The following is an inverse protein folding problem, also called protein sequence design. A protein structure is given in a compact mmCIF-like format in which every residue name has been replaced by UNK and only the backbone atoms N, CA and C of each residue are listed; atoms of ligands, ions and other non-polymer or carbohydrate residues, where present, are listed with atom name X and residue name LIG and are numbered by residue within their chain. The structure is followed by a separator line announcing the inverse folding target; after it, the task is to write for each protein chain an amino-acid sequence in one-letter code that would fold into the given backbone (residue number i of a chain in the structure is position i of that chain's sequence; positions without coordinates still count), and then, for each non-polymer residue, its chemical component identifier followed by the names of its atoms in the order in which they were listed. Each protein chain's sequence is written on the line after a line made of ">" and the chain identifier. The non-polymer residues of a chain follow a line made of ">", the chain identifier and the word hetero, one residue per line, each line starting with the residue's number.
data_IF_376600535570
#
_entry.id   IF_376600535570
#
_cell.length_a   1.000
_cell.length_b   1.000
_cell.length_c   1.000
_cell.angle_alpha   90.00
_cell.angle_beta   90.00
_cell.angle_gamma   90.00
#
_symmetry.space_group_name_H-M   'P 1'
#
loop_
_entity.id
_entity.type
_entity.pdbx_description
1 polymer ?
#
# COMPACT_ATOMS: atom_id res chain seq x y z
N UNK A 1 -0.04 13.24 12.73
CA UNK A 1 -0.76 14.95 12.55
C UNK A 1 0.33 15.81 13.18
N UNK A 2 0.92 16.88 13.05
CA UNK A 2 1.92 17.47 13.18
C UNK A 2 1.37 19.48 12.33
N UNK A 3 2.15 20.47 13.43
CA UNK A 3 2.16 21.60 12.87
C UNK A 3 2.58 21.62 11.02
N UNK A 4 2.25 22.38 10.43
CA UNK A 4 2.44 22.48 9.06
C UNK A 4 1.72 21.07 8.10
N UNK A 5 1.38 20.44 8.44
CA UNK A 5 -0.01 19.61 7.68
C UNK A 5 -0.64 20.17 7.07
N UNK A 6 -1.92 19.77 5.73
CA UNK A 6 -3.11 20.33 5.70
C UNK A 6 -3.96 18.87 5.78
N UNK A 7 -5.66 19.64 5.88
CA UNK A 7 -6.61 18.89 6.54
C UNK A 7 -7.55 18.94 5.67
N UNK A 8 -8.14 18.25 5.16
CA UNK A 8 -9.40 18.33 4.05
C UNK A 8 -11.09 18.66 4.68
N UNK A 9 -11.58 19.81 4.20
CA UNK A 9 -12.70 20.26 5.00
C UNK A 9 -13.94 19.29 4.02
N UNK A 10 -15.23 19.06 4.50
CA UNK A 10 -16.50 18.70 3.89
C UNK A 10 -17.01 19.46 2.72
N UNK A 11 -16.59 20.85 2.35
CA UNK A 11 -16.51 21.99 1.57
C UNK A 11 -15.33 21.49 0.31
N UNK A 12 -14.46 20.79 0.80
CA UNK A 12 -13.54 20.49 -0.19
C UNK A 12 -12.02 20.97 -0.31
N UNK A 13 -11.88 22.00 0.66
CA UNK A 13 -11.15 23.18 0.80
C UNK A 13 -9.81 22.30 2.08
N UNK A 14 -9.07 22.76 2.00
CA UNK A 14 -7.51 22.45 2.32
C UNK A 14 -7.28 23.50 4.36
N UNK A 15 -7.19 22.85 4.93
CA UNK A 15 -6.59 23.59 6.46
C UNK A 15 -5.81 23.49 7.08
N UNK A 16 -4.97 24.27 6.92
CA UNK A 16 -2.99 24.44 7.66
C UNK A 16 -3.45 23.88 9.28
N UNK A 17 -2.78 22.72 9.75
CA UNK A 17 -2.56 22.75 11.16
C UNK A 17 -1.01 23.83 11.49
N UNK A 18 -1.59 24.73 12.52
CA UNK A 18 -1.38 25.80 13.17
C UNK A 18 -0.34 25.59 14.10
N UNK A 19 -1.10 24.55 15.18
CA UNK A 19 -0.48 24.11 16.49
C UNK A 19 -0.82 22.89 17.13
N UNK A 20 -0.21 21.93 18.06
CA UNK A 20 -1.01 20.99 18.65
C UNK A 20 -0.54 20.88 20.15
N UNK A 21 -1.65 20.62 20.81
CA UNK A 21 -1.40 20.56 22.23
C UNK A 21 -1.45 18.89 22.61
N UNK A 22 -0.86 18.55 23.10
CA UNK A 22 -1.21 17.30 23.69
C UNK A 22 -1.60 17.26 25.57
N UNK A 23 -2.52 16.73 26.06
CA UNK A 23 -3.31 16.42 26.87
C UNK A 23 -3.94 15.58 27.44
N UNK A 24 -4.34 14.84 28.82
CA UNK A 24 -4.58 13.87 29.42
C UNK A 24 -6.51 13.77 29.78
N UNK A 25 -7.33 13.78 29.67
CA UNK A 25 -8.55 13.36 30.29
C UNK A 25 -9.21 11.78 30.56
N UNK A 26 -9.96 11.68 31.44
CA UNK A 26 -10.64 10.57 31.48
C UNK A 26 -12.31 11.71 31.43
N UNK A 27 -12.60 11.03 29.91
CA UNK A 27 -13.95 11.03 28.85
C UNK A 27 -14.09 9.62 28.56
N UNK A 28 -15.77 9.40 28.14
CA UNK A 28 -16.42 8.69 27.52
C UNK A 28 -15.67 8.97 25.75
N UNK A 29 -15.30 8.39 24.75
CA UNK A 29 -14.93 8.62 23.77
C UNK A 29 -15.33 7.48 23.00
N UNK A 30 -16.00 7.40 21.91
CA UNK A 30 -17.09 6.93 21.06
C UNK A 30 -16.24 6.84 20.18
N UNK A 31 -16.42 5.55 19.09
CA UNK A 31 -15.44 5.22 17.54
C UNK A 31 -17.33 5.30 16.69
N UNK A 32 -16.70 5.57 15.80
CA UNK A 32 -17.88 5.34 14.31
C UNK A 32 -17.31 4.29 13.77
N UNK A 33 -18.47 3.65 13.38
CA UNK A 33 -18.24 2.48 12.07
C UNK A 33 -18.67 2.90 11.27
N UNK A 34 -17.87 3.42 10.09
CA UNK A 34 -18.38 4.11 9.16
C UNK A 34 -18.84 2.67 7.71
N UNK A 35 -19.53 2.69 6.91
CA UNK A 35 -19.58 1.35 6.62
C UNK A 35 -18.87 1.73 4.83
N UNK A 36 -18.15 1.24 4.22
CA UNK A 36 -17.39 1.57 3.05
C UNK A 36 -16.40 2.98 3.35
N UNK A 37 -16.29 3.57 2.99
CA UNK A 37 -14.94 4.80 3.44
C UNK A 37 -15.10 5.06 4.30
N UNK A 38 -14.40 4.10 5.36
CA UNK A 38 -14.42 4.56 6.93
C UNK A 38 -13.47 6.04 7.23
N UNK A 39 -13.98 6.89 6.38
CA UNK A 39 -13.77 8.50 6.49
C UNK A 39 -14.76 9.13 7.01
N UNK A 40 -14.75 10.00 7.50
CA UNK A 40 -16.32 10.75 8.47
C UNK A 40 -15.64 12.05 8.99
N UNK A 41 -16.79 13.10 8.88
CA UNK A 41 -16.65 14.45 9.13
C UNK A 41 -16.46 14.30 10.78
N UNK A 42 -15.28 14.88 11.85
CA UNK A 42 -16.02 14.91 13.04
C UNK A 42 -15.60 17.25 13.54
N UNK A 43 -16.44 17.48 13.91
CA UNK A 43 -16.05 18.36 14.44
C UNK A 43 -15.09 18.91 15.44
N UNK A 44 -14.32 19.61 15.04
CA UNK A 44 -13.45 20.61 15.90
C UNK A 44 -13.95 22.25 16.37
N UNK A 45 -14.60 21.80 17.25
CA UNK A 45 -15.59 23.17 17.42
C UNK A 45 -16.46 23.22 16.42
N UNK A 46 -16.35 24.25 15.76
CA UNK A 46 -17.55 24.64 14.69
C UNK A 46 -16.98 24.25 13.39
N UNK A 47 -15.70 23.49 13.33
CA UNK A 47 -15.12 22.87 11.53
C UNK A 47 -15.04 21.64 11.62
N UNK A 48 -15.76 20.96 10.61
CA UNK A 48 -15.72 19.67 10.06
C UNK A 48 -14.19 19.42 9.71
N UNK A 49 -13.89 18.17 9.91
CA UNK A 49 -12.38 17.90 9.83
C UNK A 49 -12.74 16.31 9.46
N UNK A 50 -11.84 15.89 8.29
CA UNK A 50 -11.72 14.93 7.37
C UNK A 50 -11.15 13.95 8.10
N UNK A 51 -11.83 12.47 8.86
CA UNK A 51 -11.01 11.41 9.49
C UNK A 51 -11.11 10.22 9.11
N UNK A 52 -9.98 9.54 8.99
CA UNK A 52 -10.04 8.32 8.59
C UNK A 52 -9.58 7.52 9.64
N UNK A 53 -10.47 6.55 10.03
CA UNK A 53 -11.08 5.37 11.01
C UNK A 53 -10.51 4.05 10.27
N UNK A 54 -9.63 3.77 9.99
CA UNK A 54 -8.81 2.42 9.47
C UNK A 54 -7.80 1.92 10.48
N UNK A 55 -7.85 1.03 11.11
CA UNK A 55 -6.99 0.31 12.54
C UNK A 55 -6.34 -0.65 11.22
N UNK A 56 -7.09 -1.25 10.40
CA UNK A 56 -6.26 -2.52 9.89
C UNK A 56 -5.37 -2.25 8.56
N UNK A 57 -4.41 -3.29 8.31
CA UNK A 57 -3.24 -2.71 7.86
C UNK A 57 -3.66 -4.39 7.10
N UNK A 58 -2.87 -4.26 5.54
CA UNK A 58 -2.38 -5.23 4.69
C UNK A 58 -0.89 -5.63 4.37
N UNK A 59 -0.07 -6.34 4.31
CA UNK A 59 1.07 -6.66 3.87
C UNK A 59 1.04 -7.59 2.74
N UNK A 60 2.05 -6.78 1.64
CA UNK A 60 2.30 -7.23 0.35
C UNK A 60 3.48 -7.51 -0.27
N UNK A 61 3.44 -8.93 -0.24
CA UNK A 61 5.14 -9.16 -0.54
C UNK A 61 5.77 -9.16 -2.25
N UNK A 62 7.04 -8.47 -2.63
CA UNK A 62 7.22 -8.17 -3.84
C UNK A 62 8.84 -8.98 -4.25
N UNK A 63 8.35 -9.85 -4.91
CA UNK A 63 9.97 -10.52 -5.35
C UNK A 63 10.31 -9.93 -6.20
N UNK A 64 11.43 -9.52 -6.37
CA UNK A 64 12.27 -8.73 -7.61
C UNK A 64 13.71 -8.66 -7.08
N UNK A 65 14.45 -8.08 -8.07
CA UNK A 65 15.85 -7.93 -8.18
C UNK A 65 16.20 -6.41 -7.32
N UNK A 66 17.90 -6.89 -7.01
CA UNK A 66 18.20 -5.57 -6.26
C UNK A 66 18.24 -4.18 -6.77
N UNK A 67 18.58 -4.23 -7.88
CA UNK A 67 18.48 -3.09 -8.97
C UNK A 67 16.83 -2.81 -8.92
N UNK A 68 16.38 -3.49 -8.93
CA UNK A 68 14.62 -2.44 -8.97
C UNK A 68 14.34 -2.28 -7.92
N UNK A 69 14.81 -2.95 -7.08
CA UNK A 69 14.76 -2.25 -5.69
C UNK A 69 15.32 -1.52 -5.09
N UNK A 70 16.51 -0.79 -5.63
CA UNK A 70 17.43 0.26 -5.85
C UNK A 70 16.23 1.56 -6.32
N UNK A 71 15.93 0.95 -7.18
CA UNK A 71 14.97 2.26 -8.46
C UNK A 71 13.64 2.67 -7.28
N UNK A 72 12.80 1.55 -7.05
CA UNK A 72 12.22 1.89 -6.36
C UNK A 72 12.59 3.08 -5.21
N UNK A 73 13.66 2.52 -4.62
CA UNK A 73 13.40 3.29 -3.10
C UNK A 73 14.04 4.37 -3.23
N UNK A 74 14.45 4.69 -4.97
CA UNK A 74 15.19 5.99 -5.22
C UNK A 74 14.14 6.82 -5.93
N UNK A 75 12.85 6.30 -6.16
CA UNK A 75 12.15 6.79 -7.28
C UNK A 75 10.72 7.14 -7.22
N UNK A 76 10.33 5.68 -6.34
CA UNK A 76 9.30 5.36 -5.55
C UNK A 76 8.78 4.26 -6.57
N UNK A 77 7.36 3.50 -6.27
CA UNK A 77 6.43 3.12 -6.92
C UNK A 77 5.97 4.42 -8.20
N UNK A 78 6.60 4.29 -9.32
CA UNK A 78 5.75 4.84 -10.18
C UNK A 78 5.37 3.38 -11.47
N UNK A 79 4.01 3.73 -11.93
CA UNK A 79 3.70 3.04 -13.12
C UNK A 79 4.21 3.80 -14.44
N UNK A 80 4.65 4.58 -14.15
CA UNK A 80 5.17 5.16 -15.51
C UNK A 80 6.44 4.56 -15.79
N UNK A 81 7.24 4.82 -14.49
CA UNK A 81 8.85 4.27 -14.56
C UNK A 81 8.98 2.63 -14.55
N UNK A 82 7.65 1.90 -13.87
CA UNK A 82 7.45 0.27 -14.01
C UNK A 82 7.08 0.43 -15.55
N UNK A 83 6.29 1.09 -16.36
CA UNK A 83 6.08 1.09 -17.20
C UNK A 83 7.47 0.93 -18.55
N UNK A 84 8.30 1.84 -18.29
CA UNK A 84 9.54 1.87 -18.81
C UNK A 84 10.65 0.73 -18.40
N UNK A 85 10.52 0.40 -17.66
CA UNK A 85 11.53 -1.04 -17.24
C UNK A 85 10.78 -2.32 -17.35
N UNK A 86 9.64 -2.12 -17.46
CA UNK A 86 9.24 -3.64 -17.48
C UNK A 86 8.97 -4.03 -19.13
N UNK A 87 9.49 -4.90 -19.24
CA UNK A 87 9.31 -6.10 -20.63
C UNK A 87 8.03 -6.62 -21.15
N UNK A 88 7.15 -6.07 -20.25
CA UNK A 88 5.94 -6.72 -20.31
C UNK A 88 5.89 -7.61 -19.88
N UNK A 89 5.48 -8.15 -18.29
CA UNK A 89 4.90 -8.90 -17.45
C UNK A 89 3.59 -9.90 -18.02
N UNK A 90 3.19 -11.00 -17.48
CA UNK A 90 2.28 -12.05 -18.04
C UNK A 90 1.08 -11.20 -18.87
N UNK A 91 0.57 -10.32 -18.32
CA UNK A 91 -0.80 -9.61 -18.58
C UNK A 91 -0.60 -8.76 -19.59
N UNK A 92 0.33 -8.37 -19.98
CA UNK A 92 0.53 -7.46 -21.35
C UNK A 92 0.57 -5.86 -20.66
N UNK A 93 0.53 -5.23 -19.66
CA UNK A 93 0.18 -4.16 -18.83
C UNK A 93 1.28 -3.89 -18.20
N UNK A 94 2.38 -3.06 -18.77
CA UNK A 94 3.18 -2.34 -18.24
C UNK A 94 2.69 -1.61 -17.08
N UNK A 95 3.52 -1.33 -16.02
CA UNK A 95 3.39 -0.25 -15.19
C UNK A 95 2.24 -1.28 -13.78
N UNK A 96 2.03 -2.31 -12.96
CA UNK A 96 1.83 -2.93 -12.73
C UNK A 96 2.48 -3.30 -11.83
N UNK A 97 2.10 -2.89 -10.37
CA UNK A 97 2.98 -3.60 -8.90
C UNK A 97 2.42 -5.64 -8.92
N UNK A 98 3.03 -6.50 -8.86
CA UNK A 98 2.81 -8.02 -8.95
C UNK A 98 2.71 -8.14 -7.51
N UNK A 99 1.94 -8.37 -6.53
CA UNK A 99 2.28 -8.62 -4.94
C UNK A 99 1.69 -10.10 -4.96
N UNK A 100 1.93 -10.21 -3.39
CA UNK A 100 1.17 -11.85 -2.46
C UNK A 100 0.76 -11.08 -1.22
N UNK A 101 -0.14 -11.17 -0.61
CA UNK A 101 -1.12 -10.77 0.64
C UNK A 101 0.03 -11.80 1.26
N UNK A 102 0.62 -11.34 2.28
CA UNK A 102 1.63 -11.64 3.82
C UNK A 102 0.51 -11.70 4.91
N UNK A 103 0.52 -12.45 5.47
CA UNK A 103 -0.50 -12.97 6.98
C UNK A 103 0.83 -12.98 8.00
N UNK A 104 0.79 -12.18 9.15
CA UNK A 104 1.74 -12.57 10.50
C UNK A 104 1.86 -14.25 10.46
N UNK A 105 3.20 -14.62 10.07
CA UNK A 105 3.60 -16.09 10.19
C UNK A 105 3.56 -16.89 9.15
N UNK A 106 2.84 -15.78 8.02
CA UNK A 106 3.43 -16.62 6.32
C UNK A 106 4.30 -16.68 5.91
N UNK A 107 5.31 -17.69 6.32
CA UNK A 107 6.57 -17.73 5.80
C UNK A 107 6.72 -18.25 4.33
N UNK A 108 5.73 -19.55 3.89
CA UNK A 108 5.70 -19.87 2.74
C UNK A 108 5.01 -18.81 1.59
N UNK A 109 4.10 -18.04 1.67
CA UNK A 109 4.20 -16.43 0.74
C UNK A 109 5.16 -15.83 0.62
N UNK A 110 6.24 -16.02 1.72
CA UNK A 110 7.50 -14.51 1.84
C UNK A 110 8.74 -15.72 1.41
N UNK A 111 8.71 -16.95 1.28
CA UNK A 111 9.33 -17.58 0.31
C UNK A 111 9.00 -18.21 -1.26
N UNK A 112 7.96 -17.99 -1.39
CA UNK A 112 7.95 -17.74 -2.64
C UNK A 112 8.10 -16.33 -3.21
N UNK A 113 7.80 -15.54 -2.75
CA UNK A 113 7.84 -14.13 -3.45
C UNK A 113 9.42 -14.01 -3.24
N UNK A 114 10.43 -14.41 -2.09
CA UNK A 114 11.43 -14.01 -2.50
C UNK A 114 12.18 -15.59 -3.63
N UNK A 115 11.79 -16.75 -4.25
CA UNK A 115 11.96 -17.17 -4.97
C UNK A 115 11.68 -16.93 -6.44
N UNK A 116 10.62 -16.29 -6.32
CA UNK A 116 10.31 -15.16 -7.95
C UNK A 116 11.35 -14.55 -8.23
N UNK A 117 11.41 -13.82 -6.90
CA UNK A 117 12.67 -12.67 -7.07
C UNK A 117 13.80 -13.24 -8.11
N UNK A 118 14.56 -14.42 -7.42
CA UNK A 118 15.26 -15.00 -7.86
C UNK A 118 15.39 -15.41 -9.38
N UNK A 119 13.92 -16.19 -9.75
CA UNK A 119 13.76 -16.60 -11.45
C UNK A 119 13.52 -15.34 -12.23
N UNK A 120 13.81 -14.47 -11.36
CA UNK A 120 14.52 -12.57 -12.80
C UNK A 120 15.53 -12.34 -12.47
N UNK A 121 15.96 -12.87 -11.27
CA UNK A 121 17.71 -12.44 -11.46
C UNK A 121 18.35 -12.44 -12.39
N UNK A 122 19.10 -11.92 -13.17
CA UNK A 122 20.25 -11.96 -14.03
C UNK A 122 21.51 -12.23 -13.82
N UNK A 123 22.84 -12.72 -14.44
CA UNK A 123 23.86 -13.03 -13.99
C UNK A 123 24.97 -11.71 -13.04
N UNK A 124 25.28 -11.79 -12.17
CA UNK A 124 25.80 -11.08 -11.59
C UNK A 124 24.60 -10.03 -10.73
N UNK A 125 23.95 -10.30 -10.66
CA UNK A 125 22.42 -9.42 -10.16
C UNK A 125 21.76 -10.14 -8.73
N UNK A 126 21.47 -9.40 -7.71
CA UNK A 126 20.94 -10.22 -6.46
C UNK A 126 19.28 -10.20 -6.72
N UNK A 127 19.01 -11.04 -5.92
CA UNK A 127 17.06 -10.92 -5.63
C UNK A 127 17.41 -10.38 -4.39
N UNK A 128 15.70 -9.57 -4.69
CA UNK A 128 15.23 -8.78 -3.55
C UNK A 128 13.65 -8.75 -3.17
N UNK A 129 13.85 -9.04 -1.88
CA UNK A 129 11.73 -9.52 -1.03
C UNK A 129 11.67 -7.44 -0.81
N UNK A 130 10.69 -7.22 -1.30
CA UNK A 130 10.27 -6.15 -0.61
C UNK A 130 8.74 -6.39 0.15
N UNK A 131 8.21 -6.21 1.26
CA UNK A 131 7.36 -5.64 1.79
C UNK A 131 6.38 -4.57 1.55
N UNK A 132 5.24 -4.68 0.92
CA UNK A 132 4.96 -3.18 1.07
C UNK A 132 3.16 -3.35 2.34
N UNK A 133 2.93 -2.32 2.73
CA UNK A 133 1.42 -1.77 3.77
C UNK A 133 0.65 -0.94 2.83
N UNK A 134 -0.12 -1.27 3.04
CA UNK A 134 -1.42 -0.65 2.93
C UNK A 134 -2.86 -0.64 4.21
N UNK A 135 -3.37 0.12 4.10
CA UNK A 135 -5.09 0.27 5.01
C UNK A 135 -5.51 -0.87 4.44
N UNK A 136 -6.70 -1.62 5.18
CA UNK A 136 -7.37 -2.48 4.54
C UNK A 136 -8.69 -1.53 3.95
N UNK A 137 -9.35 -0.22 4.43
CA UNK A 137 -9.97 0.30 3.47
C UNK A 137 -9.61 0.77 2.36
N UNK A 138 -8.41 1.38 2.30
CA UNK A 138 -7.65 1.32 0.80
C UNK A 138 -7.76 0.86 -0.10
N UNK A 139 -7.54 -0.53 0.53
CA UNK A 139 -7.23 -1.78 -0.65
C UNK A 139 -8.79 -1.95 -0.69
N UNK A 140 -10.04 -2.01 -0.01
CA UNK A 140 -11.59 -2.06 -0.62
C UNK A 140 -11.69 -1.46 -1.64
N UNK A 141 -11.18 -0.24 -1.29
CA UNK A 141 -11.63 0.74 -2.24
C UNK A 141 -11.24 0.41 -3.25
N UNK A 142 -9.87 0.95 -3.71
CA UNK A 142 -9.28 0.61 -4.59
C UNK A 142 -9.55 -0.79 -5.71
N UNK A 143 -9.91 -1.80 -4.91
CA UNK A 143 -10.25 -3.12 -5.69
C UNK A 143 -11.38 -2.40 -5.94
N UNK A 144 -12.57 -2.03 -5.33
CA UNK A 144 -14.33 -1.78 -5.82
C UNK A 144 -14.01 -0.77 -6.83
N UNK A 145 -13.36 0.19 -6.83
CA UNK A 145 -13.00 0.73 -8.21
C UNK A 145 -11.97 0.53 -9.49
N UNK A 146 -11.56 -0.74 -9.36
CA UNK A 146 -10.96 -1.39 -10.32
C UNK A 146 -9.72 -1.24 -10.32
N UNK A 147 -9.15 -0.44 -9.56
CA UNK A 147 -7.65 -0.24 -9.32
C UNK A 147 -6.39 -0.79 -8.77
N UNK A 148 -7.61 -2.87 -8.23
CA UNK A 148 -6.60 -3.65 -7.91
C UNK A 148 -7.21 -4.57 -8.24
N UNK A 149 -6.30 -5.18 -8.84
CA UNK A 149 -7.22 -6.70 -9.61
C UNK A 149 -6.26 -7.97 -8.98
N UNK A 150 -7.05 -8.97 -8.78
CA UNK A 150 -6.97 -10.26 -8.12
C UNK A 150 -6.36 -11.01 -9.06
N UNK A 151 -5.65 -12.40 -8.88
CA UNK A 151 -5.83 -13.73 -9.47
C UNK A 151 -5.36 -14.85 -9.31
N UNK A 152 -5.40 -16.13 -9.42
CA UNK A 152 -5.13 -17.23 -8.59
C UNK A 152 -4.40 -17.70 -9.27
N UNK A 153 -2.93 -17.47 -9.28
CA UNK A 153 -1.32 -18.12 -9.77
C UNK A 153 -0.78 -19.17 -10.00
N UNK A 154 -1.40 -20.01 -8.85
CA UNK A 154 -1.56 -21.65 -8.04
C UNK A 154 -2.83 -21.97 -7.37
N UNK A 155 -3.13 -22.83 -7.87
CA UNK A 155 -4.42 -23.41 -7.92
C UNK A 155 -4.07 -24.39 -6.90
N UNK A 156 -3.21 -25.17 -6.76
CA UNK A 156 -2.52 -25.71 -5.32
C UNK A 156 -2.41 -25.39 -3.82
N UNK A 157 -1.35 -24.26 -4.30
CA UNK A 157 -1.27 -23.35 -2.81
C UNK A 157 -2.43 -22.71 -2.26
N UNK A 158 -2.77 -22.42 -3.62
CA UNK A 158 -4.53 -21.62 -3.47
C UNK A 158 -4.02 -19.37 -3.69
N UNK A 159 -2.76 -19.54 -3.36
CA UNK A 159 -2.32 -17.74 -3.67
C UNK A 159 -2.69 -17.19 -4.20
N UNK A 160 -3.11 -15.91 -3.73
CA UNK A 160 -3.45 -14.77 -5.02
C UNK A 160 -2.75 -13.95 -5.20
N UNK A 161 -2.55 -13.57 -6.26
CA UNK A 161 -1.91 -12.28 -6.65
C UNK A 161 -2.75 -11.38 -6.64
N UNK A 162 -2.09 -10.16 -6.08
CA UNK A 162 -2.79 -8.79 -6.05
C UNK A 162 -2.07 -8.10 -7.11
N UNK A 163 -2.38 -7.48 -8.08
CA UNK A 163 -2.20 -6.21 -9.38
C UNK A 163 -2.19 -5.09 -8.70
N UNK A 164 -1.48 -4.15 -8.78
CA UNK A 164 -1.68 -2.85 -8.06
C UNK A 164 -1.55 -2.16 -9.41
N UNK A 165 -2.43 -1.17 -9.75
CA UNK A 165 -2.28 -0.36 -11.09
C UNK A 165 -1.95 1.35 -10.46
N UNK A 166 -1.37 1.87 -11.75
CA UNK A 166 -1.32 2.96 -11.18
C UNK A 166 -1.64 3.95 -10.14
N UNK A 167 -2.88 3.88 -10.33
CA UNK A 167 -3.89 4.82 -9.30
C UNK A 167 -3.29 3.95 -7.38
N UNK A 168 -3.32 3.00 -7.79
CA UNK A 168 -3.26 2.36 -6.33
C UNK A 168 -1.56 2.40 -5.65
N UNK A 169 -0.67 2.35 -6.42
CA UNK A 169 0.68 2.90 -6.22
C UNK A 169 0.74 3.96 -4.58
N UNK A 170 0.14 4.95 -5.26
CA UNK A 170 0.86 5.58 -4.32
C UNK A 170 0.11 5.85 -2.76
N UNK A 171 -0.32 5.08 -2.26
CA UNK A 171 -1.67 4.27 -1.02
C UNK A 171 -0.78 3.25 -0.60
N UNK A 172 0.90 2.34 -1.02
CA UNK A 172 1.45 1.42 -0.56
C UNK A 172 2.73 2.49 0.13
N UNK A 173 3.12 1.96 1.28
CA UNK A 173 4.08 2.26 2.12
C UNK A 173 5.33 1.05 2.18
N UNK A 174 6.65 1.17 1.75
CA UNK A 174 7.36 0.09 2.02
C UNK A 174 7.63 0.01 3.36
N UNK A 175 7.49 -1.01 4.40
CA UNK A 175 7.66 -1.66 5.48
C UNK A 175 9.24 -1.97 5.32
N UNK A 176 9.27 -3.02 4.60
CA UNK A 176 10.25 -3.91 4.48
C UNK A 176 11.42 -4.00 3.38
N UNK A 177 12.65 -4.27 3.63
CA UNK A 177 13.61 -4.71 2.20
C UNK A 177 14.67 -5.70 2.91
N UNK A 178 14.53 -6.86 1.77
CA UNK A 178 15.91 -7.86 2.32
C UNK A 178 16.49 -7.99 0.61
N UNK A 179 17.85 -8.03 0.89
CA UNK A 179 18.88 -8.70 -0.08
C UNK A 179 18.82 -10.03 0.26
N UNK A 180 18.87 -10.60 -1.15
CA UNK A 180 19.81 -12.18 -1.16
C UNK A 180 21.32 -12.41 -1.26
#
# INVERSE_FOLDING_TARGET
>A
MAAGQDLATSAGMQLRIVAKRAWTEKAQVLNLTVEGIHTYYVLAGNKPVLVHNCGETMDFAHGTTTSHADNIAANGLSGDAARAASSGGSVGQPGNLFTYEVNPGDSDTLSAAATFGGTRTGPGERPALLVFQMCRCQYDRLTAAGHITTRVTDEVSGRVEHIFGAEAMPFLTQIYRRNF
#
